data_IF_845574592993
#
_entry.id   IF_845574592993
#
_cell.length_a   1.000
_cell.length_b   1.000
_cell.length_c   1.000
_cell.angle_alpha   90.00
_cell.angle_beta   90.00
_cell.angle_gamma   90.00
#
_symmetry.space_group_name_H-M   'P 1'
#
loop_
_entity.id
_entity.type
_entity.pdbx_description
1 polymer ?
#
# COMPACT_ATOMS: atom_id res chain seq x y z
N UNK A 1 -7.15 -25.46 -11.23
CA UNK A 1 -7.28 -23.90 -11.34
C UNK A 1 -6.73 -23.60 -10.04
N UNK A 2 -5.31 -23.34 -9.81
CA UNK A 2 -4.88 -22.61 -8.66
C UNK A 2 -5.50 -20.99 -8.39
N UNK A 3 -6.58 -20.58 -7.76
CA UNK A 3 -7.53 -19.34 -7.58
C UNK A 3 -6.41 -18.28 -7.45
N UNK A 4 -5.88 -17.35 -8.66
CA UNK A 4 -5.44 -16.14 -8.37
C UNK A 4 -5.77 -15.48 -7.66
N UNK A 5 -5.43 -15.74 -6.13
CA UNK A 5 -6.19 -15.21 -5.22
C UNK A 5 -5.33 -13.31 -5.01
N UNK A 6 -4.69 -12.77 -5.70
CA UNK A 6 -4.61 -11.54 -5.96
C UNK A 6 -4.42 -10.98 -7.55
N UNK A 7 -4.83 -9.92 -7.41
CA UNK A 7 -5.04 -9.08 -8.54
C UNK A 7 -3.90 -7.63 -8.22
N UNK A 8 -2.67 -7.91 -9.58
CA UNK A 8 -1.98 -6.55 -9.57
C UNK A 8 -2.42 -5.65 -9.91
N UNK A 9 -1.59 -4.19 -9.86
CA UNK A 9 -1.98 -3.04 -9.88
C UNK A 9 -0.86 -2.34 -10.01
N UNK A 10 -0.55 -1.25 -11.51
CA UNK A 10 0.56 -0.54 -11.29
C UNK A 10 -0.20 1.01 -11.21
N UNK A 11 0.38 1.31 -10.51
CA UNK A 11 0.15 2.99 -9.98
C UNK A 11 1.58 4.05 -10.53
N UNK A 12 1.39 5.19 -10.83
CA UNK A 12 2.42 6.17 -10.85
C UNK A 12 2.14 6.96 -9.79
N UNK A 13 3.12 7.29 -9.08
CA UNK A 13 3.49 7.90 -7.86
C UNK A 13 4.42 9.26 -8.25
N UNK A 14 3.62 10.51 -7.99
CA UNK A 14 4.98 11.54 -7.93
C UNK A 14 6.19 11.31 -6.42
N UNK A 15 7.13 11.96 -6.65
CA UNK A 15 8.42 12.24 -5.50
C UNK A 15 7.63 12.10 -3.73
N UNK A 16 6.97 13.05 -4.27
CA UNK A 16 5.97 13.34 -2.61
C UNK A 16 5.74 12.06 -2.13
N UNK A 17 4.75 11.27 -2.64
CA UNK A 17 3.79 9.94 -2.72
C UNK A 17 4.77 9.11 -2.26
N UNK A 18 5.72 8.62 -3.15
CA UNK A 18 7.10 7.81 -2.71
C UNK A 18 7.25 7.95 -1.65
N UNK A 19 8.50 9.64 -0.90
CA UNK A 19 8.80 9.38 0.19
C UNK A 19 7.98 9.25 1.35
N UNK A 20 6.47 9.68 1.31
CA UNK A 20 5.81 9.38 2.13
C UNK A 20 5.49 7.96 2.36
N UNK A 21 5.23 6.94 1.34
CA UNK A 21 5.38 5.13 1.37
C UNK A 21 6.62 4.95 2.00
N UNK A 22 7.88 5.33 1.68
CA UNK A 22 9.13 4.92 2.44
C UNK A 22 8.93 5.40 3.76
N UNK A 23 8.38 6.19 4.08
CA UNK A 23 8.27 6.45 5.45
C UNK A 23 7.81 5.83 6.19
N UNK A 24 6.79 5.09 5.60
CA UNK A 24 5.57 4.09 6.26
C UNK A 24 6.69 2.80 6.47
N UNK A 25 7.60 2.67 5.58
CA UNK A 25 8.78 1.10 5.42
C UNK A 25 9.41 1.39 6.40
N UNK A 26 10.25 2.87 6.66
CA UNK A 26 11.09 2.94 7.55
C UNK A 26 10.65 3.26 9.00
N UNK A 27 9.18 2.90 9.34
CA UNK A 27 8.54 2.91 10.79
C UNK A 27 8.19 2.01 10.95
N UNK A 28 8.72 1.03 10.26
CA UNK A 28 7.91 -0.50 10.29
C UNK A 28 6.39 -0.84 10.05
N UNK A 29 6.06 -0.11 9.47
CA UNK A 29 4.72 -0.27 9.36
C UNK A 29 4.32 -1.64 8.13
N UNK A 30 5.22 -1.12 7.20
CA UNK A 30 5.40 -2.48 5.80
C UNK A 30 6.40 -2.14 5.58
N UNK A 31 6.93 -3.67 4.86
CA UNK A 31 8.46 -4.26 4.35
C UNK A 31 8.39 -3.25 2.93
N UNK A 32 7.62 -3.03 2.08
CA UNK A 32 7.98 -2.65 0.42
C UNK A 32 6.91 -1.37 0.11
N UNK A 33 7.01 -0.80 -0.90
CA UNK A 33 6.23 -0.18 -1.31
C UNK A 33 4.73 -0.34 -0.89
N UNK A 34 4.70 -1.56 -1.68
CA UNK A 34 3.33 -2.66 -2.39
C UNK A 34 2.47 -2.71 -0.94
N UNK A 35 3.21 -2.99 -0.13
CA UNK A 35 2.78 -3.25 1.62
C UNK A 35 2.35 -2.14 2.23
N UNK A 36 3.03 -0.62 1.95
CA UNK A 36 2.56 0.10 2.38
C UNK A 36 1.30 0.89 1.68
N UNK A 37 1.26 0.97 0.00
CA UNK A 37 0.27 1.02 -0.08
C UNK A 37 -1.40 0.32 0.28
N UNK A 38 -1.15 -1.32 0.33
CA UNK A 38 -1.83 -1.90 0.68
C UNK A 38 -2.61 -1.70 2.21
N UNK A 39 -1.22 -1.48 3.32
CA UNK A 39 -1.65 -0.62 4.95
C UNK A 39 -2.27 0.66 4.50
N UNK A 40 -2.55 1.41 3.70
CA UNK A 40 -3.01 2.66 3.95
C UNK A 40 -4.59 2.00 3.10
N UNK A 41 -4.72 0.93 2.64
CA UNK A 41 -5.76 1.07 1.72
C UNK A 41 -6.68 0.23 2.91
N UNK A 42 -6.26 -0.67 3.93
CA UNK A 42 -6.91 -1.22 4.74
C UNK A 42 -6.75 -0.60 6.09
N UNK A 43 -5.89 0.66 6.09
CA UNK A 43 -6.62 1.44 6.95
C UNK A 43 -7.41 2.39 6.66
N UNK A 44 -7.51 2.95 5.72
CA UNK A 44 -8.80 3.77 4.98
C UNK A 44 -10.33 2.56 5.11
N UNK A 45 -10.59 1.61 4.87
CA UNK A 45 -11.62 0.59 4.92
C UNK A 45 -11.91 0.60 6.32
N UNK A 46 -10.85 0.24 7.14
CA UNK A 46 -11.28 -0.24 8.63
C UNK A 46 -11.28 1.63 8.99
N UNK A 47 -11.39 2.24 8.76
CA UNK A 47 -11.34 3.88 9.44
C UNK A 47 -13.08 4.31 9.23
N UNK A 48 -13.45 3.47 8.10
CA UNK A 48 -15.35 3.72 7.26
C UNK A 48 -14.99 4.50 6.18
N UNK A 49 -14.05 4.80 5.83
CA UNK A 49 -14.06 5.23 4.22
C UNK A 49 -14.45 4.72 3.48
N UNK A 50 -15.47 5.12 3.26
CA UNK A 50 -16.37 3.99 1.53
C UNK A 50 -15.64 4.08 0.16
#
# INVERSE_FOLDING_TARGET
MKEKKTISVGVRLSPTQEAYLQKLISEGRASTISGAIQYLINQQVILGGK
#
